data_IF_698058153093
#
_entry.id   IF_698058153093
#
_cell.length_a   1.000
_cell.length_b   1.000
_cell.length_c   1.000
_cell.angle_alpha   90.00
_cell.angle_beta   90.00
_cell.angle_gamma   90.00
#
_symmetry.space_group_name_H-M   'P 1'
#
loop_
_entity.id
_entity.type
_entity.pdbx_description
1 polymer ?
#
# COMPACT_ATOMS: atom_id res chain seq x y z
N UNK A 1 20.90 -10.37 3.41
CA UNK A 1 21.33 -11.16 2.37
C UNK A 1 22.65 -10.91 1.94
N UNK A 2 23.62 -12.03 2.01
CA UNK A 2 24.51 -11.98 1.56
C UNK A 2 24.82 -12.26 -0.40
N UNK A 3 24.49 -11.26 -1.40
CA UNK A 3 24.60 -11.81 -2.71
C UNK A 3 25.93 -10.96 -2.95
N UNK A 4 27.07 -11.62 -3.64
CA UNK A 4 27.50 -10.82 -4.98
C UNK A 4 27.80 -11.17 -6.20
N UNK A 5 27.03 -10.80 -6.85
CA UNK A 5 27.39 -11.20 -8.04
C UNK A 5 27.44 -10.29 -8.73
N UNK A 6 28.66 -10.11 -9.43
CA UNK A 6 28.80 -9.10 -11.12
C UNK A 6 28.27 -9.38 -11.68
N UNK A 7 27.71 -10.47 -12.40
CA UNK A 7 27.01 -10.58 -13.28
C UNK A 7 25.13 -11.00 -13.25
N UNK A 8 24.84 -10.49 -13.73
CA UNK A 8 23.21 -10.77 -13.93
C UNK A 8 22.88 -11.87 -14.20
N UNK A 9 21.94 -12.82 -13.56
CA UNK A 9 21.68 -14.16 -13.49
C UNK A 9 20.83 -14.39 -15.23
N UNK A 10 20.08 -13.01 -15.45
CA UNK A 10 19.00 -12.95 -16.71
C UNK A 10 18.77 -11.92 -17.21
N UNK A 11 18.86 -11.86 -18.48
CA UNK A 11 18.94 -10.48 -19.15
C UNK A 11 17.27 -10.38 -19.65
N UNK A 12 16.27 -11.46 -19.39
CA UNK A 12 14.78 -11.47 -19.83
C UNK A 12 14.21 -10.69 -18.49
N UNK A 13 13.05 -10.74 -19.31
CA UNK A 13 12.37 -9.81 -18.29
C UNK A 13 11.79 -11.04 -17.59
N UNK A 14 11.06 -10.21 -16.37
CA UNK A 14 10.62 -10.67 -14.82
C UNK A 14 9.66 -10.52 -14.59
N UNK A 15 8.46 -11.38 -14.90
CA UNK A 15 7.39 -11.21 -13.87
C UNK A 15 6.84 -11.96 -12.93
N UNK A 16 6.60 -11.58 -11.68
CA UNK A 16 6.10 -11.79 -10.34
C UNK A 16 4.77 -11.96 -10.45
N UNK A 17 3.87 -13.39 -10.19
CA UNK A 17 2.26 -13.07 -9.62
C UNK A 17 2.53 -13.48 -8.36
N UNK A 18 1.47 -12.52 -7.69
CA UNK A 18 1.85 -12.84 -6.10
C UNK A 18 -0.16 -13.02 -5.98
N UNK A 19 -0.53 -13.46 -4.64
CA UNK A 19 -2.03 -13.56 -4.17
C UNK A 19 -1.41 -13.39 -2.69
N UNK A 20 -2.64 -12.92 -1.51
CA UNK A 20 -2.78 -13.59 -0.54
C UNK A 20 -2.17 -14.29 0.04
N UNK A 21 -1.87 -15.73 -0.63
CA UNK A 21 -1.22 -16.69 0.14
C UNK A 21 0.79 -16.73 -0.38
N UNK A 22 1.05 -15.61 -0.73
CA UNK A 22 2.12 -15.15 -1.13
C UNK A 22 2.80 -14.51 0.27
N UNK A 23 3.66 -15.35 0.33
CA UNK A 23 4.05 -15.04 2.09
C UNK A 23 6.03 -15.25 2.41
N UNK A 24 6.19 -14.41 3.51
CA UNK A 24 7.72 -14.74 4.17
C UNK A 24 8.69 -14.30 2.95
N UNK A 25 9.79 -15.71 2.08
CA UNK A 25 10.30 -15.29 1.68
C UNK A 25 10.10 -14.83 0.02
N UNK A 26 9.28 -15.98 -0.70
CA UNK A 26 8.09 -15.05 -1.45
C UNK A 26 8.25 -13.52 -1.65
N UNK A 27 7.52 -12.98 -0.29
CA UNK A 27 7.58 -11.53 -0.18
C UNK A 27 8.59 -10.52 -0.44
N UNK A 28 9.84 -11.56 -0.16
CA UNK A 28 11.05 -10.88 0.04
C UNK A 28 11.41 -11.17 -1.27
N UNK A 29 11.51 -11.76 -2.38
CA UNK A 29 11.99 -11.67 -3.85
C UNK A 29 10.78 -11.08 -4.67
N UNK A 30 9.07 -10.80 -4.27
CA UNK A 30 8.22 -9.87 -4.87
C UNK A 30 8.61 -8.61 -4.55
N UNK A 31 9.40 -8.27 -3.19
CA UNK A 31 9.43 -6.66 -2.87
C UNK A 31 10.78 -6.29 -3.67
N UNK A 32 11.75 -7.28 -3.46
CA UNK A 32 12.96 -7.19 -4.30
C UNK A 32 12.61 -6.65 -5.49
N UNK A 33 12.02 -7.16 -6.59
CA UNK A 33 11.79 -7.37 -8.09
C UNK A 33 10.92 -5.86 -8.34
N UNK A 34 9.90 -5.65 -7.27
CA UNK A 34 9.15 -4.38 -7.48
C UNK A 34 9.88 -2.90 -7.27
N UNK A 35 11.02 -2.78 -6.15
CA UNK A 35 11.66 -2.16 -5.17
C UNK A 35 12.86 -1.39 -6.52
N UNK A 36 13.52 -2.21 -7.11
CA UNK A 36 14.53 -2.83 -8.06
C UNK A 36 14.16 -1.54 -9.28
N UNK A 37 12.79 -2.12 -9.66
CA UNK A 37 12.45 -1.89 -10.80
C UNK A 37 12.81 -3.03 -12.33
N UNK A 38 13.52 -4.46 -11.89
CA UNK A 38 14.25 -5.13 -12.42
C UNK A 38 13.10 -6.32 -13.41
N UNK A 39 11.63 -6.06 -13.05
CA UNK A 39 10.54 -6.61 -13.22
C UNK A 39 9.15 -5.85 -13.19
N UNK A 40 7.85 -6.70 -13.16
CA UNK A 40 6.84 -6.36 -12.47
C UNK A 40 6.11 -7.21 -11.89
N UNK A 41 5.65 -6.86 -10.57
CA UNK A 41 4.47 -7.69 -10.00
C UNK A 41 3.35 -7.59 -10.23
N UNK A 42 2.40 -8.90 -9.94
CA UNK A 42 1.11 -8.59 -10.53
C UNK A 42 0.34 -9.52 -9.80
N UNK A 43 -1.10 -9.25 -9.59
CA UNK A 43 -1.58 -9.81 -8.68
C UNK A 43 -2.79 -8.97 -7.72
N UNK A 44 -2.96 -10.03 -6.55
CA UNK A 44 -3.41 -9.04 -5.43
C UNK A 44 -2.49 -8.64 -4.41
N UNK A 45 -2.71 -8.34 -3.39
CA UNK A 45 -1.25 -8.41 -1.82
C UNK A 45 -1.08 -9.13 -1.26
N UNK A 46 -0.19 -9.47 -1.18
CA UNK A 46 0.51 -10.17 -0.12
C UNK A 46 0.50 -10.80 0.87
N UNK A 47 0.34 -11.61 1.64
CA UNK A 47 0.40 -12.07 3.42
C UNK A 47 0.77 -11.07 4.06
N UNK A 48 1.97 -10.73 4.64
CA UNK A 48 2.40 -9.84 5.14
C UNK A 48 2.86 -10.62 6.55
N UNK A 49 3.54 -11.59 5.80
CA UNK A 49 4.60 -11.90 6.92
C UNK A 49 6.09 -11.51 7.13
N UNK A 50 6.87 -10.76 7.55
CA UNK A 50 8.11 -9.74 7.21
C UNK A 50 8.61 -10.14 8.59
N UNK A 51 8.39 -11.64 9.73
CA UNK A 51 9.50 -11.56 10.01
C UNK A 51 9.46 -13.33 9.85
N UNK A 52 10.87 -13.07 10.87
CA UNK A 52 11.64 -15.03 10.39
C UNK A 52 11.66 -15.33 11.94
N UNK A 53 11.57 -16.39 12.62
CA UNK A 53 11.49 -16.64 14.03
C UNK A 53 12.65 -18.23 14.07
N UNK A 54 12.67 -18.45 14.76
CA UNK A 54 13.87 -19.66 15.32
C UNK A 54 13.19 -20.71 16.39
N UNK A 55 14.04 -21.86 16.07
CA UNK A 55 13.22 -22.44 17.34
C UNK A 55 14.23 -22.92 18.08
N UNK A 56 14.27 -23.08 19.88
CA UNK A 56 15.32 -23.43 20.40
C UNK A 56 14.30 -24.77 21.62
N UNK A 57 15.61 -25.34 21.40
CA UNK A 57 15.48 -26.58 21.95
C UNK A 57 16.57 -27.28 22.55
N UNK A 58 16.51 -28.60 23.11
CA UNK A 58 17.31 -29.50 23.61
C UNK A 58 18.90 -29.24 22.89
N UNK A 59 18.69 -29.35 21.30
CA UNK A 59 20.08 -29.89 20.58
C UNK A 59 20.33 -28.40 20.19
N UNK A 60 19.30 -27.04 20.15
CA UNK A 60 20.06 -25.56 20.24
C UNK A 60 20.70 -25.39 21.25
N UNK A 61 20.21 -25.31 22.60
CA UNK A 61 20.67 -25.01 23.62
C UNK A 61 20.62 -26.16 24.78
N UNK A 62 21.49 -26.92 25.00
CA UNK A 62 21.91 -28.09 25.97
C UNK A 62 21.77 -27.95 27.40
N UNK A 63 20.77 -28.26 27.91
CA UNK A 63 20.44 -28.10 29.20
C UNK A 63 19.58 -27.00 29.40
N UNK A 64 18.84 -26.67 29.02
CA UNK A 64 17.60 -25.24 28.99
C UNK A 64 16.40 -25.50 28.61
N UNK A 65 16.31 -27.11 27.63
CA UNK A 65 14.93 -27.78 27.75
C UNK A 65 14.90 -28.95 28.43
N UNK A 66 13.74 -29.36 28.28
CA UNK A 66 13.59 -30.67 28.71
C UNK A 66 13.24 -31.55 27.30
N UNK A 67 13.66 -32.83 26.92
CA UNK A 67 13.46 -33.78 26.10
C UNK A 67 11.86 -33.58 25.33
N UNK A 68 11.71 -33.00 24.03
CA UNK A 68 10.95 -32.49 23.25
C UNK A 68 10.06 -31.49 23.45
N UNK A 69 10.87 -30.27 24.59
CA UNK A 69 10.35 -29.16 24.40
C UNK A 69 10.95 -28.33 23.54
N UNK A 70 10.70 -27.31 23.36
CA UNK A 70 10.56 -26.19 22.32
C UNK A 70 9.96 -24.88 22.35
N UNK A 71 11.08 -24.03 22.10
CA UNK A 71 10.56 -22.48 22.35
C UNK A 71 10.43 -21.51 20.65
N UNK A 72 9.70 -21.20 20.38
CA UNK A 72 9.64 -20.42 18.86
C UNK A 72 9.55 -19.00 18.79
N UNK A 73 10.95 -18.49 18.59
CA UNK A 73 10.93 -16.88 18.78
C UNK A 73 11.14 -15.92 17.70
N UNK A 74 10.65 -14.84 17.54
CA UNK A 74 10.71 -14.09 16.42
C UNK A 74 11.46 -13.44 16.68
N UNK A 75 13.02 -13.30 15.86
CA UNK A 75 13.97 -12.83 16.12
C UNK A 75 14.52 -12.00 14.99
N UNK A 76 13.72 -11.73 13.83
CA UNK A 76 14.07 -10.84 12.87
C UNK A 76 12.99 -10.20 12.63
N UNK A 77 13.21 -9.17 12.06
CA UNK A 77 12.50 -8.51 10.59
C UNK A 77 12.94 -8.09 9.57
N UNK A 78 12.13 -8.63 8.08
CA UNK A 78 13.02 -8.35 6.95
C UNK A 78 12.13 -6.89 6.19
N UNK A 79 12.89 -6.06 5.49
CA UNK A 79 12.98 -4.84 4.74
C UNK A 79 13.09 -4.83 3.28
N UNK A 80 12.30 -4.06 2.80
CA UNK A 80 12.36 -4.73 1.09
C UNK A 80 13.65 -3.43 0.90
N UNK A 81 14.25 -3.63 -0.11
CA UNK A 81 14.98 -2.78 -0.69
C UNK A 81 14.32 -1.03 -0.85
N UNK A 82 13.41 -1.02 -0.77
CA UNK A 82 12.66 0.59 -0.84
C UNK A 82 12.94 0.90 1.01
N UNK A 83 13.43 0.01 1.67
CA UNK A 83 13.06 0.61 3.37
C UNK A 83 12.07 -0.06 4.06
N UNK A 84 11.12 -0.63 3.61
CA UNK A 84 9.63 -0.83 3.64
C UNK A 84 9.80 -1.95 4.25
N UNK A 85 9.28 -2.38 5.62
CA UNK A 85 8.85 -3.71 5.80
C UNK A 85 7.48 -4.25 4.84
N UNK A 86 7.91 -5.63 5.04
CA UNK A 86 6.38 -6.47 4.69
C UNK A 86 5.63 -6.90 5.90
N UNK A 87 6.35 -7.24 6.61
CA UNK A 87 5.54 -7.46 7.99
C UNK A 87 3.97 -7.01 8.00
N UNK A 88 3.22 -7.33 8.20
CA UNK A 88 1.24 -6.68 8.18
C UNK A 88 1.24 -6.40 7.11
N UNK A 89 1.75 -5.30 6.35
CA UNK A 89 1.41 -5.07 5.25
C UNK A 89 0.85 -5.62 3.81
N UNK A 90 2.06 -6.64 3.60
CA UNK A 90 2.54 -7.69 2.46
C UNK A 90 2.93 -6.47 1.67
N UNK A 91 3.28 -7.13 0.23
CA UNK A 91 3.93 -6.56 -1.23
C UNK A 91 2.55 -6.14 -1.80
N UNK A 92 2.79 -4.88 -2.19
CA UNK A 92 1.59 -4.52 -3.17
C UNK A 92 2.07 -4.94 -4.42
N UNK A 93 1.36 -5.47 -5.54
CA UNK A 93 1.76 -5.71 -7.10
C UNK A 93 2.22 -4.05 -7.42
N UNK A 94 3.17 -4.08 -8.75
CA UNK A 94 2.92 -3.07 -9.46
C UNK A 94 1.48 -2.84 -10.12
N UNK A 95 1.03 -3.79 -10.63
CA UNK A 95 -0.51 -4.22 -11.38
C UNK A 95 -1.44 -4.59 -10.49
N UNK A 96 -2.13 -3.75 -9.67
CA UNK A 96 -2.99 -4.19 -8.61
C UNK A 96 -4.16 -5.43 -9.64
N UNK A 97 -4.25 -6.42 -9.85
CA UNK A 97 -5.31 -7.18 -10.45
C UNK A 97 -5.92 -8.58 -9.60
N UNK A 98 -7.08 -8.71 -10.07
CA UNK A 98 -7.86 -10.42 -9.48
C UNK A 98 -6.79 -11.50 -9.79
N UNK A 99 -6.55 -11.86 -8.90
CA UNK A 99 -5.57 -13.47 -9.27
C UNK A 99 -5.47 -14.40 -9.94
N UNK A 100 -7.58 -14.95 -10.50
CA UNK A 100 -7.55 -15.54 -11.23
C UNK A 100 -7.04 -14.40 -12.57
N UNK A 101 -7.10 -13.32 -12.71
CA UNK A 101 -6.86 -12.87 -14.60
C UNK A 101 -5.21 -12.88 -14.21
N UNK A 102 -4.31 -12.76 -13.16
CA UNK A 102 -2.74 -12.60 -13.26
C UNK A 102 -2.33 -12.88 -14.49
N UNK A 103 -2.02 -14.27 -14.70
CA UNK A 103 -1.51 -15.37 -15.39
C UNK A 103 -1.62 -14.30 -17.00
N UNK A 104 -3.00 -14.43 -17.38
CA UNK A 104 -3.61 -14.19 -18.82
C UNK A 104 -2.66 -12.28 -18.84
N UNK A 105 -3.04 -11.42 -17.65
CA UNK A 105 -2.24 -10.32 -17.88
C UNK A 105 -0.69 -10.30 -17.98
N UNK A 106 -0.34 -11.44 -17.43
CA UNK A 106 1.09 -11.90 -17.70
C UNK A 106 1.73 -12.39 -19.10
N UNK A 107 0.71 -13.24 -19.78
CA UNK A 107 1.02 -13.32 -20.90
C UNK A 107 0.54 -12.37 -21.63
N UNK A 108 -0.21 -11.17 -21.33
CA UNK A 108 -0.51 -9.91 -22.32
C UNK A 108 0.91 -9.48 -22.80
N UNK A 109 1.64 -9.33 -21.40
CA UNK A 109 2.86 -8.68 -21.60
C UNK A 109 4.32 -9.01 -22.11
N UNK A 110 4.06 -10.17 -22.38
CA UNK A 110 4.93 -11.19 -22.62
C UNK A 110 4.99 -10.76 -24.47
N UNK A 111 3.91 -10.26 -25.39
CA UNK A 111 4.20 -10.12 -26.47
C UNK A 111 5.40 -10.01 -26.87
N UNK A 112 5.93 -9.88 -28.17
CA UNK A 112 7.81 -10.16 -28.43
C UNK A 112 7.43 -8.38 -29.16
N UNK A 113 8.19 -7.74 -28.93
CA UNK A 113 8.40 -6.33 -29.62
C UNK A 113 8.16 -6.55 -31.35
N UNK A 114 7.06 -5.69 -31.83
CA UNK A 114 7.02 -6.23 -33.00
C UNK A 114 8.25 -5.89 -34.07
N UNK A 115 7.74 -6.72 -34.99
CA UNK A 115 8.80 -6.24 -36.50
C UNK A 115 8.34 -5.46 -37.14
N UNK A 116 9.01 -4.54 -37.70
CA UNK A 116 8.72 -3.96 -39.36
C UNK A 116 7.91 -2.61 -38.58
N UNK A 117 6.06 -3.55 -38.65
CA UNK A 117 5.33 -2.10 -37.75
C UNK A 117 5.14 -2.01 -36.36
N UNK A 118 4.60 -1.01 -35.96
CA UNK A 118 4.02 -0.93 -35.07
C UNK A 118 2.61 -1.03 -34.69
N UNK A 119 1.81 -0.68 -35.60
CA UNK A 119 0.33 -1.10 -35.82
C UNK A 119 -0.26 -2.52 -35.44
N UNK A 120 -0.68 -2.05 -34.69
CA UNK A 120 -1.58 -3.60 -33.40
C UNK A 120 -1.28 -3.44 -32.55
N UNK A 121 0.11 -2.84 -31.89
CA UNK A 121 0.50 -3.09 -30.24
C UNK A 121 0.15 -2.05 -29.50
N UNK A 122 0.57 -2.29 -28.32
CA UNK A 122 0.87 -1.09 -27.47
C UNK A 122 2.23 -1.67 -26.99
N UNK A 123 2.59 -0.31 -26.62
CA UNK A 123 3.86 -0.44 -25.27
C UNK A 123 3.25 0.46 -24.76
N UNK A 124 4.09 -0.32 -23.17
CA UNK A 124 4.06 0.22 -21.84
C UNK A 124 5.36 0.38 -21.60
N UNK A 125 5.75 1.61 -21.19
CA UNK A 125 6.63 2.17 -20.82
C UNK A 125 6.61 2.41 -19.25
N UNK A 126 7.18 1.07 -18.21
CA UNK A 126 6.96 1.17 -16.67
C UNK A 126 8.13 0.27 -16.46
N UNK A 127 9.30 0.82 -15.78
CA UNK A 127 10.61 0.09 -15.39
C UNK A 127 11.44 -0.48 -16.17
N UNK A 128 10.54 -1.37 -17.57
CA UNK A 128 11.34 -1.74 -18.71
C UNK A 128 9.81 -1.43 -19.77
N UNK A 129 10.89 -1.37 -21.13
CA UNK A 129 9.50 -1.67 -22.02
C UNK A 129 8.45 -2.71 -22.06
N UNK A 130 7.41 -2.86 -22.26
CA UNK A 130 6.55 -4.22 -22.39
C UNK A 130 5.62 -3.73 -23.70
N UNK A 131 5.60 -5.02 -24.41
CA UNK A 131 4.55 -4.29 -25.29
C UNK A 131 3.26 -5.75 -25.59
N UNK A 132 1.81 -5.64 -26.09
CA UNK A 132 0.61 -5.68 -25.72
C UNK A 132 0.06 -5.98 -27.62
N UNK A 133 0.43 -7.17 -27.95
CA UNK A 133 -0.37 -7.30 -29.14
C UNK A 133 -1.80 -7.03 -28.91
N UNK A 134 -2.56 -6.19 -29.51
CA UNK A 134 -4.03 -5.63 -29.60
C UNK A 134 -4.96 -6.55 -30.23
N UNK A 135 -4.48 -7.38 -31.26
CA UNK A 135 -5.02 -8.76 -31.69
C UNK A 135 -5.23 -10.07 -30.58
N UNK A 136 -4.39 -10.36 -29.98
CA UNK A 136 -4.27 -10.82 -28.57
C UNK A 136 -5.52 -10.26 -27.61
N UNK A 137 -5.07 -9.24 -27.03
CA UNK A 137 -5.54 -8.87 -26.24
C UNK A 137 -7.41 -8.34 -26.53
N UNK A 138 -7.82 -8.30 -27.32
CA UNK A 138 -9.04 -8.21 -28.36
C UNK A 138 -9.74 -9.17 -28.55
N UNK A 139 -9.20 -10.45 -27.79
CA UNK A 139 -9.69 -11.46 -28.30
C UNK A 139 -10.86 -12.11 -27.06
N UNK A 140 -11.90 -12.91 -27.17
CA UNK A 140 -12.37 -12.86 -26.37
C UNK A 140 -12.30 -13.93 -25.29
N UNK A 141 -10.94 -14.74 -24.84
CA UNK A 141 -9.91 -15.08 -23.98
C UNK A 141 -9.05 -14.16 -22.80
N UNK A 142 -9.24 -13.35 -23.45
CA UNK A 142 -8.24 -12.16 -22.89
C UNK A 142 -9.05 -10.57 -22.32
N UNK A 143 -10.16 -10.53 -23.06
CA UNK A 143 -11.09 -9.38 -22.63
C UNK A 143 -10.76 -8.53 -21.40
N UNK A 144 -11.16 -9.88 -20.08
CA UNK A 144 -11.22 -9.76 -18.92
C UNK A 144 -9.82 -9.31 -18.53
N UNK A 145 -8.84 -9.82 -19.02
CA UNK A 145 -7.24 -9.60 -18.41
C UNK A 145 -7.04 -8.53 -19.15
N UNK A 146 -7.20 -7.91 -19.88
CA UNK A 146 -6.93 -6.64 -20.45
C UNK A 146 -8.06 -5.99 -20.57
N UNK A 147 -9.37 -5.85 -19.78
CA UNK A 147 -10.12 -4.55 -19.22
C UNK A 147 -8.77 -4.48 -17.66
N UNK A 148 -8.77 -5.46 -17.01
CA UNK A 148 -8.09 -5.42 -16.02
C UNK A 148 -6.40 -4.70 -15.76
N UNK A 149 -5.62 -5.02 -16.67
CA UNK A 149 -4.82 -4.54 -17.43
C UNK A 149 -4.81 -3.55 -17.14
N UNK A 150 -5.57 -2.50 -17.44
CA UNK A 150 -5.38 -0.99 -18.70
C UNK A 150 -5.95 -0.59 -17.42
N UNK A 151 -7.32 -0.98 -16.50
CA UNK A 151 -7.48 -0.32 -14.82
C UNK A 151 -6.51 -0.13 -13.93
N UNK A 152 -5.71 -1.42 -14.14
CA UNK A 152 -4.85 -1.66 -12.91
C UNK A 152 -3.19 -0.68 -13.36
N UNK A 153 -3.08 0.08 -14.36
CA UNK A 153 -1.74 1.09 -14.93
C UNK A 153 -1.72 2.19 -14.00
N UNK A 154 -0.55 1.74 -13.32
CA UNK A 154 0.08 2.84 -12.85
C UNK A 154 -0.18 4.50 -12.64
N UNK A 155 -0.37 5.35 -12.08
CA UNK A 155 -0.39 6.69 -12.60
C UNK A 155 1.29 7.20 -12.85
N UNK A 156 1.56 7.95 -14.03
CA UNK A 156 2.44 8.51 -14.11
C UNK A 156 3.24 7.43 -15.45
N UNK A 157 2.82 6.49 -15.45
CA UNK A 157 3.29 5.18 -16.54
C UNK A 157 2.92 5.75 -18.04
N UNK A 158 3.40 5.51 -19.01
CA UNK A 158 3.26 6.11 -20.44
C UNK A 158 2.87 4.76 -21.37
N UNK A 159 1.53 5.02 -21.16
CA UNK A 159 0.97 3.99 -22.46
C UNK A 159 1.06 4.53 -24.15
N UNK A 160 1.57 3.63 -25.31
CA UNK A 160 1.45 4.41 -26.51
C UNK A 160 0.74 3.66 -27.28
N UNK A 161 0.55 3.91 -28.04
CA UNK A 161 -0.12 3.28 -28.97
C UNK A 161 0.66 3.13 -30.83
N UNK A 162 0.85 1.81 -31.55
CA UNK A 162 1.75 1.97 -32.24
C UNK A 162 0.93 2.45 -33.80
N UNK A 163 1.96 3.44 -34.87
CA UNK A 163 1.48 4.01 -35.58
C UNK A 163 1.73 3.73 -37.29
N UNK A 164 2.32 2.07 -37.37
CA UNK A 164 3.03 1.86 -38.31
C UNK A 164 4.36 1.96 -37.89
N UNK A 165 4.92 3.09 -37.97
CA UNK A 165 6.44 3.75 -37.97
C UNK A 165 7.18 3.94 -36.60
N UNK A 166 5.69 4.37 -36.28
CA UNK A 166 6.04 5.05 -34.76
C UNK A 166 5.31 5.07 -33.10
N UNK A 167 5.46 5.50 -32.32
CA UNK A 167 4.61 5.00 -31.13
C UNK A 167 3.68 6.56 -30.86
N UNK A 168 2.62 6.63 -30.49
CA UNK A 168 1.26 8.02 -30.07
C UNK A 168 1.61 7.22 -28.32
N UNK A 169 0.89 8.39 -27.77
CA UNK A 169 0.82 8.45 -26.16
C UNK A 169 -0.64 8.36 -26.34
N UNK A 170 -1.24 7.20 -25.87
CA UNK A 170 -2.69 6.99 -25.73
C UNK A 170 -3.34 6.93 -24.34
N UNK A 171 -4.46 7.57 -24.20
CA UNK A 171 -5.30 7.28 -22.68
C UNK A 171 -5.55 5.32 -22.97
N UNK A 172 -5.55 4.71 -21.70
CA UNK A 172 -6.35 3.73 -21.41
C UNK A 172 -7.40 3.79 -21.80
N UNK A 173 -7.94 4.50 -21.18
CA UNK A 173 -9.73 4.94 -21.96
C UNK A 173 -9.88 4.35 -23.50
N UNK A 174 -9.79 5.39 -23.74
CA UNK A 174 -9.60 5.66 -25.65
C UNK A 174 -9.04 3.91 -25.92
N UNK A 175 -8.59 3.56 -25.43
CA UNK A 175 -7.71 2.14 -25.81
C UNK A 175 -9.10 1.06 -25.27
N UNK A 176 -9.55 0.84 -24.40
CA UNK A 176 -10.81 0.45 -23.81
C UNK A 176 -12.19 0.22 -25.23
N UNK A 177 -12.54 1.85 -24.96
CA UNK A 177 -13.35 2.35 -25.78
C UNK A 177 -13.41 1.56 -27.54
N UNK A 178 -11.87 2.09 -28.06
CA UNK A 178 -11.73 1.11 -29.65
C UNK A 178 -11.47 -0.36 -29.45
N UNK A 179 -11.19 -0.46 -28.28
CA UNK A 179 -11.52 -2.27 -28.24
C UNK A 179 -12.42 -2.56 -27.74
N UNK A 180 -13.58 -1.98 -27.60
CA UNK A 180 -14.91 -2.44 -27.30
C UNK A 180 -15.09 -2.95 -25.76
N UNK A 181 -14.05 -2.74 -25.16
CA UNK A 181 -14.26 -3.04 -23.66
C UNK A 181 -14.77 -2.47 -22.53
N UNK A 182 -16.49 -2.88 -22.88
CA UNK A 182 -17.86 -2.31 -21.82
C UNK A 182 -17.39 -2.38 -20.56
N UNK A 183 -17.03 -3.15 -19.67
CA UNK A 183 -16.40 -2.69 -18.24
C UNK A 183 -15.28 -2.29 -18.45
N UNK A 184 -14.78 -1.43 -18.60
CA UNK A 184 -13.56 -0.37 -18.26
C UNK A 184 -13.53 0.44 -17.37
N UNK A 185 -13.37 0.50 -16.15
CA UNK A 185 -13.52 1.73 -15.65
C UNK A 185 -11.87 2.67 -14.85
N UNK A 186 -12.35 3.96 -14.89
CA UNK A 186 -10.82 4.02 -14.67
C UNK A 186 -10.65 4.53 -13.05
N UNK A 187 -9.94 4.23 -12.39
CA UNK A 187 -9.16 4.03 -11.14
C UNK A 187 -9.16 5.60 -11.02
N UNK A 188 -8.88 6.74 -11.74
CA UNK A 188 -8.62 8.22 -11.10
C UNK A 188 -9.89 8.60 -10.98
N UNK A 189 -10.27 9.43 -10.37
CA UNK A 189 -11.40 10.65 -9.88
C UNK A 189 -11.68 12.05 -11.01
N UNK A 190 -12.37 12.45 -11.08
CA UNK A 190 -12.91 13.40 -11.75
C UNK A 190 -12.31 14.91 -11.09
N UNK A 191 -12.38 14.39 -9.46
CA UNK A 191 -12.66 15.84 -9.20
C UNK A 191 -11.70 16.36 -8.15
N UNK A 192 -9.90 15.28 -8.84
CA UNK A 192 -8.77 15.31 -7.79
C UNK A 192 -7.91 16.33 -8.39
N UNK A 193 -8.11 16.67 -10.15
CA UNK A 193 -7.27 17.34 -10.74
C UNK A 193 -6.70 18.61 -10.10
N UNK A 194 -7.53 19.61 -9.52
CA UNK A 194 -7.05 20.71 -8.68
C UNK A 194 -6.15 20.86 -7.88
N UNK A 195 -6.37 19.36 -6.83
CA UNK A 195 -5.65 18.68 -5.52
C UNK A 195 -3.85 18.72 -5.80
N UNK A 196 -3.34 19.70 -4.22
CA UNK A 196 -2.17 19.41 -5.02
C UNK A 196 -1.72 17.89 -4.31
N UNK A 197 -2.82 16.90 -4.32
CA UNK A 197 -2.94 15.60 -3.25
C UNK A 197 -3.08 14.44 -4.63
N UNK A 198 -3.69 15.33 -5.68
CA UNK A 198 -3.70 14.64 -6.79
C UNK A 198 -3.48 13.26 -7.11
N UNK A 199 -1.64 13.11 -7.77
CA UNK A 199 -1.06 12.18 -7.27
C UNK A 199 -0.67 11.28 -6.59
N UNK A 200 -1.12 11.45 -5.15
CA UNK A 200 -1.27 10.37 -3.59
C UNK A 200 -2.49 9.54 -3.81
N UNK A 201 -3.60 10.49 -4.15
CA UNK A 201 -4.96 9.93 -4.10
C UNK A 201 -4.73 9.15 -5.48
N UNK A 202 -4.38 9.50 -6.69
CA UNK A 202 -4.03 7.78 -7.44
C UNK A 202 -3.66 6.96 -7.14
N UNK A 203 -2.44 7.37 -6.32
CA UNK A 203 -1.37 6.11 -6.17
C UNK A 203 -2.19 5.21 -5.28
N UNK A 204 -3.03 6.05 -3.94
CA UNK A 204 -3.82 4.99 -3.07
C UNK A 204 -4.96 4.48 -3.92
N UNK A 205 -5.50 5.08 -4.78
CA UNK A 205 -6.43 4.27 -5.80
C UNK A 205 -5.86 3.38 -6.47
N UNK A 206 -4.74 3.18 -7.02
CA UNK A 206 -4.15 2.21 -7.62
C UNK A 206 -3.70 1.02 -6.76
N UNK A 207 -3.57 1.31 -5.70
CA UNK A 207 -3.24 0.59 -4.10
C UNK A 207 -4.07 -0.16 -4.01
N UNK A 208 -5.55 0.39 -4.28
CA UNK A 208 -6.86 0.25 -3.63
C UNK A 208 -7.32 0.48 -1.98
N UNK A 209 -6.29 1.15 -1.66
CA UNK A 209 -6.77 1.75 -0.38
C UNK A 209 -7.94 2.59 -0.37
N UNK A 210 -7.87 3.34 -1.20
CA UNK A 210 -9.07 4.57 -1.58
C UNK A 210 -10.11 4.27 -2.92
N UNK A 211 -11.30 4.18 -2.48
CA UNK A 211 -12.17 3.86 -4.00
C UNK A 211 -13.12 4.65 -4.14
N UNK A 212 -12.70 6.20 -3.59
CA UNK A 212 -13.77 7.35 -3.72
C UNK A 212 -15.71 7.47 -3.15
N UNK A 213 -16.53 8.07 -3.74
CA UNK A 213 -17.52 8.33 -3.27
C UNK A 213 -18.67 6.76 -3.73
N UNK A 214 -18.22 6.35 -5.25
CA UNK A 214 -18.82 5.09 -5.95
C UNK A 214 -19.36 5.91 -7.00
N UNK A 215 -19.16 7.13 -7.38
CA UNK A 215 -19.67 7.74 -8.39
C UNK A 215 -18.36 8.57 -9.33
N UNK A 216 -17.24 8.17 -8.99
CA UNK A 216 -15.97 8.86 -10.00
C UNK A 216 -15.43 9.95 -8.87
N UNK A 217 -15.94 10.29 -8.16
CA UNK A 217 -15.62 11.20 -6.98
C UNK A 217 -14.78 10.64 -5.98
N UNK A 218 -13.84 12.09 -5.62
CA UNK A 218 -12.91 11.91 -4.16
C UNK A 218 -13.62 12.38 -3.14
N UNK A 219 -13.87 13.74 -3.71
CA UNK A 219 -13.95 15.25 -2.49
C UNK A 219 -13.01 15.20 -2.15
N UNK A 220 -11.94 15.39 -2.36
CA UNK A 220 -10.16 15.71 -1.59
C UNK A 220 -10.61 17.19 -0.58
N UNK A 221 -11.58 17.96 -0.78
CA UNK A 221 -11.74 18.94 0.14
C UNK A 221 -12.90 18.74 1.60
N UNK A 222 -13.37 17.27 1.15
CA UNK A 222 -13.94 17.07 2.04
C UNK A 222 -13.81 16.23 3.99
N UNK A 223 -14.76 16.90 4.39
CA UNK A 223 -14.36 15.47 5.98
C UNK A 223 -13.84 14.42 6.31
N UNK A 224 -12.85 14.15 6.58
CA UNK A 224 -12.49 12.79 7.11
C UNK A 224 -13.74 11.91 8.38
N UNK A 225 -14.36 11.11 8.57
CA UNK A 225 -14.76 10.62 9.28
C UNK A 225 -13.98 9.65 10.12
N UNK A 226 -14.13 9.39 11.14
CA UNK A 226 -13.43 8.55 11.91
C UNK A 226 -13.55 6.84 11.38
N UNK A 227 -14.81 6.58 11.32
CA UNK A 227 -15.11 5.38 10.18
C UNK A 227 -14.38 5.25 8.97
N UNK A 228 -14.38 6.29 8.53
CA UNK A 228 -13.53 6.11 6.66
C UNK A 228 -12.13 6.12 7.36
N UNK A 229 -11.41 6.86 8.58
CA UNK A 229 -10.40 6.50 8.77
C UNK A 229 -9.60 5.30 8.72
N UNK A 230 -10.78 4.84 9.67
CA UNK A 230 -10.44 3.24 10.45
C UNK A 230 -10.36 2.51 8.76
N UNK A 231 -11.37 2.63 7.83
CA UNK A 231 -11.58 1.75 6.58
C UNK A 231 -9.83 1.98 5.73
N UNK A 232 -9.55 2.81 5.46
CA UNK A 232 -8.31 3.52 5.04
C UNK A 232 -7.05 2.73 5.56
N UNK A 233 -6.63 2.92 6.79
CA UNK A 233 -6.11 2.37 7.90
C UNK A 233 -5.85 0.72 7.75
N UNK A 234 -7.27 0.29 7.86
CA UNK A 234 -7.84 -1.17 7.62
C UNK A 234 -6.89 -1.72 6.41
N UNK A 235 -7.17 -1.41 5.28
CA UNK A 235 -6.93 -1.67 3.74
C UNK A 235 -6.01 -1.26 3.66
N UNK A 236 -4.85 0.06 4.10
CA UNK A 236 -3.70 0.00 4.14
C UNK A 236 -2.75 -0.41 4.56
N UNK A 237 -3.31 -1.47 5.92
CA UNK A 237 -2.34 -2.42 6.84
C UNK A 237 -2.41 -3.46 6.24
N UNK A 238 -3.23 -4.25 5.46
CA UNK A 238 -3.90 -5.41 5.42
C UNK A 238 -4.26 -6.25 6.47
N UNK A 239 -5.21 -5.59 7.36
CA UNK A 239 -5.75 -5.90 8.49
C UNK A 239 -6.91 -7.05 8.67
N UNK A 240 -6.56 -7.80 9.46
CA UNK A 240 -7.28 -9.30 9.12
C UNK A 240 -8.28 -8.98 9.92
N UNK A 241 -9.35 -9.45 9.37
CA UNK A 241 -11.11 -9.53 10.26
C UNK A 241 -10.73 -9.95 11.42
N UNK A 242 -10.90 -9.49 12.49
CA UNK A 242 -11.12 -9.18 13.92
C UNK A 242 -12.57 -10.62 14.08
N UNK A 243 -12.95 -11.53 14.55
CA UNK A 243 -13.96 -12.51 15.39
C UNK A 243 -14.26 -12.25 16.39
N UNK A 244 -15.47 -12.26 16.76
CA UNK A 244 -16.05 -11.73 17.64
C UNK A 244 -17.18 -10.82 17.63
N UNK A 245 -17.90 -9.97 18.99
CA UNK A 245 -18.40 -9.07 19.31
C UNK A 245 -17.61 -7.67 18.96
N UNK A 246 -18.31 -6.18 18.53
CA UNK A 246 -17.83 -5.24 18.47
C UNK A 246 -17.29 -4.79 19.93
N UNK A 247 -16.06 -4.66 20.03
CA UNK A 247 -15.59 -3.41 20.77
C UNK A 247 -16.53 -2.11 21.47
N UNK A 248 -17.02 -1.99 20.39
CA UNK A 248 -17.87 -0.27 20.90
C UNK A 248 -19.25 -0.27 21.11
N UNK A 249 -19.68 0.35 21.94
CA UNK A 249 -21.31 -0.08 21.53
C UNK A 249 -22.39 0.90 20.44
N UNK A 250 -21.69 1.75 19.55
CA UNK A 250 -22.15 2.35 19.03
C UNK A 250 -22.08 1.86 17.29
N UNK A 251 -21.06 0.95 17.22
CA UNK A 251 -20.38 -0.12 15.91
C UNK A 251 -20.69 -1.39 16.21
N UNK A 252 -21.91 -1.57 14.82
CA UNK A 252 -21.65 -2.89 14.62
C UNK A 252 -20.64 -3.59 13.57
N UNK A 253 -20.97 -4.92 14.03
CA UNK A 253 -19.63 -5.67 12.94
C UNK A 253 -20.74 -5.76 11.79
N UNK A 254 -21.85 -6.08 11.60
CA UNK A 254 -22.17 -5.84 10.39
C UNK A 254 -22.84 -4.15 9.36
N UNK A 255 -22.26 -3.06 10.33
CA UNK A 255 -21.60 -2.05 9.64
C UNK A 255 -20.79 -2.10 8.39
N UNK A 256 -20.88 -1.44 7.36
CA UNK A 256 -19.82 -1.34 6.02
C UNK A 256 -18.13 -1.56 6.76
N UNK A 257 -17.75 -0.54 8.10
CA UNK A 257 -16.72 -0.23 8.73
C UNK A 257 -16.57 -0.82 9.97
N UNK A 258 -17.20 -1.82 10.38
CA UNK A 258 -17.34 -2.50 11.34
C UNK A 258 -16.06 -3.36 11.69
N UNK A 259 -15.69 -4.11 11.13
CA UNK A 259 -15.21 -5.27 10.82
C UNK A 259 -13.36 -3.84 10.71
N UNK A 260 -13.49 -2.79 10.12
CA UNK A 260 -12.58 -2.15 9.93
C UNK A 260 -12.23 -1.27 10.82
N UNK A 261 -13.20 -0.90 11.78
CA UNK A 261 -12.88 0.17 13.16
C UNK A 261 -12.41 -1.24 14.50
N UNK A 262 -12.80 -2.25 14.42
CA UNK A 262 -12.33 -3.18 15.35
C UNK A 262 -11.12 -3.70 15.00
N UNK A 263 -10.51 -4.08 13.94
CA UNK A 263 -9.17 -4.41 13.61
C UNK A 263 -8.48 -3.61 13.49
N UNK A 264 -8.87 -2.18 13.52
CA UNK A 264 -7.63 -1.07 14.02
C UNK A 264 -7.65 -0.57 15.07
N UNK A 265 -8.32 -1.15 15.90
CA UNK A 265 -8.65 -0.71 17.47
C UNK A 265 -7.80 -2.14 17.83
N UNK A 266 -8.09 -3.16 17.47
CA UNK A 266 -7.44 -4.14 17.76
C UNK A 266 -5.51 -3.88 17.55
N UNK A 267 -5.11 -3.17 16.92
CA UNK A 267 -4.07 -2.88 16.63
C UNK A 267 -3.56 -1.70 17.33
N UNK A 268 -4.41 -0.79 18.00
CA UNK A 268 -4.01 0.02 19.28
C UNK A 268 -3.63 1.13 18.53
N UNK A 269 -4.14 1.38 16.94
CA UNK A 269 -3.93 2.90 16.72
C UNK A 269 -4.89 3.60 16.57
N UNK A 270 -6.21 3.54 17.00
CA UNK A 270 -7.58 4.01 17.60
C UNK A 270 -7.72 3.74 18.96
N UNK A 271 -8.64 4.82 19.62
CA UNK A 271 -9.20 4.62 20.83
C UNK A 271 -11.01 5.23 20.73
N UNK A 272 -12.01 4.56 21.59
CA UNK A 272 -12.73 5.18 21.61
C UNK A 272 -13.12 6.36 22.44
N UNK A 273 -14.17 7.14 22.32
CA UNK A 273 -14.55 8.39 22.77
C UNK A 273 -15.11 8.68 23.95
N UNK A 274 -14.99 7.10 24.94
CA UNK A 274 -15.23 7.15 25.84
C UNK A 274 -16.52 6.86 26.12
N UNK A 275 -16.74 5.62 27.52
CA UNK A 275 -18.31 5.30 27.38
C UNK A 275 -18.68 4.18 27.03
N UNK A 276 -17.56 3.55 26.33
CA UNK A 276 -17.96 2.09 25.43
C UNK A 276 -18.35 2.70 24.02
N UNK A 277 -17.65 3.94 23.41
CA UNK A 277 -18.47 4.38 22.13
C UNK A 277 -17.28 4.58 21.30
N UNK A 278 -17.09 4.58 20.44
CA UNK A 278 -16.10 5.01 19.13
C UNK A 278 -16.35 6.61 17.99
N UNK A 279 -18.20 6.97 18.54
CA UNK A 279 -18.56 8.06 17.46
C UNK A 279 -17.71 7.85 16.09
N UNK A 280 -18.17 6.96 15.00
CA UNK A 280 -17.94 6.51 13.56
C UNK A 280 -17.93 7.67 12.94
N UNK A 281 -18.91 8.34 12.90
CA UNK A 281 -19.89 9.15 12.04
C UNK A 281 -18.97 10.92 12.65
N UNK A 282 -17.93 10.99 13.81
CA UNK A 282 -17.16 11.64 13.95
C UNK A 282 -15.86 12.44 13.28
N UNK A 283 -15.91 13.72 13.07
CA UNK A 283 -15.14 13.89 11.64
C UNK A 283 -13.63 14.21 12.40
N UNK A 284 -12.71 13.24 11.98
CA UNK A 284 -11.17 13.42 12.51
C UNK A 284 -10.21 14.69 12.40
N UNK A 285 -10.18 14.07 14.00
CA UNK A 285 -9.08 15.86 13.90
C UNK A 285 -7.67 15.97 13.54
N UNK A 286 -7.01 16.48 13.44
CA UNK A 286 -5.33 17.31 13.13
C UNK A 286 -4.76 16.65 14.09
N UNK A 287 -5.19 16.52 15.65
CA UNK A 287 -4.56 15.84 16.43
C UNK A 287 -4.58 14.65 16.54
N UNK A 288 -5.75 13.51 16.79
CA UNK A 288 -5.91 12.51 16.25
C UNK A 288 -5.49 11.73 15.32
N UNK A 289 -5.50 12.84 13.98
CA UNK A 289 -4.58 12.14 13.10
C UNK A 289 -3.18 11.74 13.23
N UNK A 290 -2.71 13.07 13.72
CA UNK A 290 -1.33 12.75 14.31
C UNK A 290 -0.88 11.97 15.48
N UNK A 291 -1.93 11.79 16.22
CA UNK A 291 -1.54 10.30 17.46
C UNK A 291 -1.90 9.09 16.17
N UNK A 292 -2.64 8.97 15.46
CA UNK A 292 -2.68 7.76 14.87
C UNK A 292 -1.47 7.44 13.92
N UNK A 293 -0.35 8.24 13.58
CA UNK A 293 0.31 8.64 12.72
C UNK A 293 1.45 8.19 13.41
N UNK A 294 1.90 8.39 14.59
CA UNK A 294 2.79 7.95 15.72
C UNK A 294 2.82 6.77 16.06
N UNK A 295 1.35 6.20 16.51
CA UNK A 295 1.51 5.19 16.70
C UNK A 295 1.68 4.09 15.75
N UNK A 296 1.34 4.21 14.69
CA UNK A 296 1.34 3.79 13.05
C UNK A 296 2.61 3.38 13.17
N UNK A 297 3.82 4.40 13.40
CA UNK A 297 4.82 4.34 12.96
C UNK A 297 5.90 3.61 14.06
N UNK A 298 5.37 3.73 15.36
CA UNK A 298 6.10 3.14 16.13
C UNK A 298 5.93 1.28 15.88
N UNK A 299 4.58 1.12 15.42
CA UNK A 299 4.26 -0.44 14.73
C UNK A 299 5.05 -1.03 13.40
N UNK A 300 5.16 0.13 13.10
CA UNK A 300 5.57 -0.24 11.73
C UNK A 300 7.35 -0.11 12.17
N UNK A 301 8.01 -0.14 13.08
CA UNK A 301 9.39 -0.32 13.68
C UNK A 301 10.12 0.66 13.13
N UNK A 302 9.22 1.90 12.63
CA UNK A 302 10.17 3.12 12.20
C UNK A 302 10.69 3.61 13.43
N UNK A 303 12.07 4.30 13.87
CA UNK A 303 12.69 4.62 14.65
C UNK A 303 12.37 6.43 15.33
N UNK A 304 11.19 5.63 15.67
CA UNK A 304 10.47 7.16 16.22
C UNK A 304 10.88 7.07 17.95
N UNK A 305 12.53 7.05 18.27
CA UNK A 305 12.90 6.93 18.99
C UNK A 305 12.66 8.66 20.27
N UNK A 306 11.28 8.41 20.81
CA UNK A 306 11.83 9.00 21.76
C UNK A 306 13.24 8.69 22.66
N UNK A 307 14.00 9.71 21.97
CA UNK A 307 15.37 9.43 22.51
C UNK A 307 14.66 10.35 24.14
N UNK A 308 15.35 9.58 25.07
CA UNK A 308 14.66 9.92 26.77
C UNK A 308 15.35 11.61 27.11
N UNK A 309 14.99 12.48 26.12
CA UNK A 309 15.20 13.84 26.02
C UNK A 309 13.97 14.60 26.86
N UNK A 310 13.87 14.88 28.10
CA UNK A 310 13.14 16.12 28.60
C UNK A 310 12.73 16.75 27.37
N UNK A 311 10.79 17.11 27.12
CA UNK A 311 10.65 18.04 26.42
C UNK A 311 11.19 19.11 26.25
N UNK A 312 12.02 19.68 25.57
CA UNK A 312 12.87 20.95 25.92
C UNK A 312 12.16 22.39 26.58
N UNK A 313 12.65 22.21 27.89
CA UNK A 313 11.59 23.60 28.45
C UNK A 313 11.15 24.85 27.90
N UNK A 314 11.82 25.06 26.64
CA UNK A 314 11.11 25.80 26.12
C UNK A 314 10.04 25.78 24.83
N UNK A 315 9.94 24.39 24.52
CA UNK A 315 9.13 24.10 23.42
C UNK A 315 8.11 23.16 24.16
N UNK A 316 8.29 23.14 25.18
CA UNK A 316 7.03 22.81 26.36
C UNK A 316 6.07 24.00 26.92
N UNK A 317 6.50 25.13 26.67
CA UNK A 317 5.82 25.99 27.07
C UNK A 317 5.58 26.94 25.80
N UNK A 318 5.45 26.65 24.68
CA UNK A 318 5.21 27.05 23.22
C UNK A 318 3.57 27.00 22.91
N UNK A 319 3.30 28.10 23.05
CA UNK A 319 1.46 28.42 22.99
C UNK A 319 0.81 27.28 21.80
N UNK A 320 1.57 27.18 20.74
CA UNK A 320 1.22 26.23 19.71
C UNK A 320 1.38 24.28 20.34
N UNK A 321 2.19 24.44 21.44
CA UNK A 321 1.88 22.92 21.50
C UNK A 321 0.95 23.09 23.06
N UNK A 322 0.74 23.77 23.57
CA UNK A 322 0.19 23.99 24.62
C UNK A 322 -1.45 23.91 24.08
N UNK A 323 -1.46 24.47 22.88
CA UNK A 323 -3.00 24.29 22.06
C UNK A 323 -3.54 22.84 22.16
N UNK A 324 -2.55 21.52 21.43
CA UNK A 324 -2.94 20.27 21.34
C UNK A 324 -3.35 19.67 23.36
N UNK A 325 -4.38 18.89 22.96
CA UNK A 325 -4.93 17.98 24.34
C UNK A 325 -3.64 16.98 25.00
N UNK A 326 -3.68 17.18 25.90
CA UNK A 326 -2.77 16.72 26.72
C UNK A 326 -2.03 15.07 26.41
N UNK A 327 -3.21 14.38 25.54
CA UNK A 327 -3.15 12.99 24.91
C UNK A 327 -2.69 13.31 23.95
N UNK A 328 -2.66 13.56 23.37
CA UNK A 328 -1.95 14.38 21.53
C UNK A 328 -0.36 14.55 21.54
N UNK A 329 -0.03 15.19 23.00
CA UNK A 329 1.24 16.35 22.49
C UNK A 329 2.43 15.38 22.68
N UNK A 330 2.73 14.30 23.34
CA UNK A 330 4.02 13.04 23.41
C UNK A 330 3.79 12.92 21.91
N UNK A 331 2.24 12.50 21.33
CA UNK A 331 2.91 12.55 19.53
C UNK A 331 2.97 12.99 18.99
N UNK A 332 2.49 14.11 19.46
CA UNK A 332 2.94 15.53 18.42
C UNK A 332 4.61 16.15 18.27
N UNK A 333 5.07 15.42 19.67
CA UNK A 333 6.40 15.95 19.85
C UNK A 333 7.53 14.97 18.87
N UNK A 334 6.85 13.68 19.28
CA UNK A 334 7.63 12.24 18.20
C UNK A 334 7.88 12.52 17.19
N UNK A 335 6.43 13.13 16.40
CA UNK A 335 6.60 13.26 14.59
C UNK A 335 6.83 14.63 14.07
N UNK A 336 7.46 15.34 15.19
CA UNK A 336 8.23 16.76 15.24
C UNK A 336 9.89 16.14 15.03
N UNK A 337 10.40 15.51 15.97
CA UNK A 337 11.71 15.40 15.83
C UNK A 337 12.34 14.36 15.21
N UNK A 338 11.43 13.10 14.87
CA UNK A 338 11.68 11.80 14.09
C UNK A 338 12.16 12.45 12.83
N UNK A 339 12.02 13.97 12.18
CA UNK A 339 12.78 13.99 10.82
C UNK A 339 12.07 13.56 9.69
N UNK A 340 10.89 12.74 9.85
CA UNK A 340 10.68 11.37 9.17
C UNK A 340 9.86 12.34 7.64
N UNK A 341 9.94 13.42 7.70
CA UNK A 341 8.98 13.67 6.23
C UNK A 341 7.45 13.81 6.83
N UNK A 342 7.15 12.71 7.62
CA UNK A 342 5.79 12.53 7.56
C UNK A 342 5.21 13.62 7.79
N UNK A 343 5.14 14.45 8.56
CA UNK A 343 4.40 16.01 8.64
C UNK A 343 4.55 17.12 7.19
N UNK A 344 5.73 16.71 6.68
CA UNK A 344 6.34 17.53 5.58
C UNK A 344 6.60 19.01 6.36
N UNK A 345 6.17 20.11 5.68
CA UNK A 345 6.52 21.77 5.78
C UNK A 345 5.01 21.97 7.01
N UNK A 346 4.33 20.62 7.45
CA UNK A 346 3.37 20.91 8.67
C UNK A 346 4.31 21.67 9.74
N UNK A 347 5.53 20.75 10.23
CA UNK A 347 6.46 21.14 10.96
C UNK A 347 6.68 22.53 11.33
N UNK A 348 6.97 23.01 10.35
CA UNK A 348 6.83 24.74 10.06
C UNK A 348 5.40 25.45 10.32
N UNK A 349 4.49 24.85 10.40
CA UNK A 349 3.26 25.59 10.91
C UNK A 349 3.16 25.50 12.81
N UNK A 350 3.53 24.25 13.07
CA UNK A 350 3.58 23.65 14.24
C UNK A 350 4.45 24.68 15.22
N UNK A 351 5.66 25.23 14.63
CA UNK A 351 6.43 26.19 15.61
C UNK A 351 5.88 27.44 14.86
N UNK A 352 5.22 28.00 14.37
CA UNK A 352 5.26 29.20 13.95
C UNK A 352 4.69 30.08 14.82
N UNK A 353 5.26 31.66 15.29
CA UNK A 353 4.87 32.23 16.47
C UNK A 353 3.44 32.96 16.54
#
# INVERSE_FOLDING_TARGET
AFGSNDEALTTAQVIVLADENTASASELFASDVRDTGVGIVIGSRSFGKGVAQIVLDENSLPGYFDDGDAMKITTYRFYAPGGGTTDTVGVIPHLLVDPDLADEVAVLLCSPAPEGSTEGYLRLDFNRVWYISLEQASSPEYQAAFTALLEALPVGVTLQSGTGSSWAAVEPSAVAEACGLTGYQSRGFSDTAGSPYASLIDRLAAYGIVSGSGDGTYNPEGSLTRAELCALLAKALNCRVPTGESRFTDVSMDDWYGMCVNAVAALGLVEGVGGGRFNPDGTVTQQELITIAARLGQRLGMELELAARDIPNGAADGAAYQSYASWARESVWLLAESQTGLLGNTISLLWAP
#
